data_IF_512301693026
#
_entry.id   IF_512301693026
#
_cell.length_a   1.000
_cell.length_b   1.000
_cell.length_c   1.000
_cell.angle_alpha   90.00
_cell.angle_beta   90.00
_cell.angle_gamma   90.00
#
_symmetry.space_group_name_H-M   'P 1'
#
loop_
_entity.id
_entity.type
_entity.pdbx_description
1 polymer ?
#
# COMPACT_ATOMS: atom_id res chain seq x y z
N UNK A 1 13.53 -14.67 -0.97
CA UNK A 1 12.27 -15.40 -1.85
C UNK A 1 11.96 -16.84 -1.18
N UNK A 2 10.93 -17.14 -1.48
CA UNK A 2 10.03 -18.30 -0.15
C UNK A 2 9.83 -19.44 -1.64
N UNK A 3 9.22 -19.14 -2.36
CA UNK A 3 8.45 -20.08 -3.50
C UNK A 3 8.60 -19.46 -4.52
N UNK A 4 8.53 -18.33 -5.01
CA UNK A 4 7.98 -17.85 -6.32
C UNK A 4 8.98 -17.42 -7.19
N UNK A 5 9.32 -18.09 -8.34
CA UNK A 5 10.45 -18.05 -9.21
C UNK A 5 10.50 -16.69 -9.96
N UNK A 6 9.35 -16.34 -9.82
CA UNK A 6 9.37 -14.62 -10.54
C UNK A 6 9.35 -13.71 -9.69
N UNK A 7 9.39 -13.86 -8.04
CA UNK A 7 9.48 -12.78 -7.44
C UNK A 7 10.40 -12.10 -6.95
N UNK A 8 10.38 -10.91 -7.29
CA UNK A 8 11.67 -9.76 -6.84
C UNK A 8 12.28 -9.38 -5.49
N UNK A 9 10.66 -9.77 -4.53
CA UNK A 9 10.73 -9.30 -3.24
C UNK A 9 10.01 -10.18 -2.67
N UNK A 10 10.19 -10.23 -1.26
CA UNK A 10 9.30 -11.62 -0.51
C UNK A 10 8.49 -10.89 0.18
N UNK A 11 6.75 -11.22 0.18
CA UNK A 11 5.47 -10.86 0.28
C UNK A 11 5.24 -11.53 1.32
N UNK A 12 5.44 -12.73 2.37
CA UNK A 12 4.66 -13.46 2.92
C UNK A 12 5.17 -13.12 4.32
N UNK A 13 6.27 -13.40 4.44
CA UNK A 13 6.87 -12.90 5.81
C UNK A 13 6.83 -11.19 6.08
N UNK A 14 7.48 -10.50 5.38
CA UNK A 14 7.33 -9.25 4.96
C UNK A 14 5.35 -8.37 5.21
N UNK A 15 4.48 -9.62 4.65
CA UNK A 15 2.86 -9.06 4.92
C UNK A 15 2.40 -9.28 6.67
N UNK A 16 3.08 -10.23 6.94
CA UNK A 16 2.71 -10.51 8.47
C UNK A 16 3.55 -10.01 9.45
N UNK A 17 5.37 -9.42 9.32
CA UNK A 17 5.78 -8.73 10.17
C UNK A 17 4.93 -6.69 9.94
N UNK A 18 4.53 -6.66 8.78
CA UNK A 18 3.88 -5.18 8.17
C UNK A 18 2.50 -5.29 9.54
N UNK A 19 1.74 -6.10 9.39
CA UNK A 19 0.31 -6.61 9.73
C UNK A 19 0.62 -6.19 11.57
N UNK A 20 1.56 -7.04 12.05
CA UNK A 20 1.94 -6.84 13.51
C UNK A 20 2.53 -5.40 13.77
N UNK A 21 3.02 -4.90 13.23
CA UNK A 21 3.74 -3.52 13.21
C UNK A 21 2.60 -2.29 13.50
N UNK A 22 1.39 -2.29 12.11
CA UNK A 22 0.39 -1.76 12.39
C UNK A 22 -0.76 -1.68 13.15
N UNK A 23 -0.83 -3.19 14.03
CA UNK A 23 -1.61 -3.41 15.24
C UNK A 23 -0.96 -2.79 16.39
N UNK A 24 0.15 -2.28 16.29
CA UNK A 24 1.03 -1.11 17.48
C UNK A 24 0.95 -0.33 17.29
N UNK A 25 1.10 0.43 16.04
CA UNK A 25 1.26 2.01 15.41
C UNK A 25 -0.11 2.34 15.37
N UNK A 26 -1.10 1.70 14.94
CA UNK A 26 -2.58 2.56 14.46
C UNK A 26 -3.72 1.94 15.12
N UNK A 27 -3.51 1.67 16.70
CA UNK A 27 -4.51 0.84 17.48
C UNK A 27 -5.96 1.60 16.83
N UNK A 28 -6.38 2.52 16.79
CA UNK A 28 -7.65 3.54 16.83
C UNK A 28 -8.13 3.09 15.23
N UNK A 29 -7.64 2.52 14.50
CA UNK A 29 -8.02 1.91 12.78
C UNK A 29 -9.39 1.58 13.24
N UNK A 30 -10.33 2.42 12.52
CA UNK A 30 -11.68 2.56 12.88
C UNK A 30 -12.10 1.78 11.49
N UNK A 31 -11.94 1.96 10.44
CA UNK A 31 -12.67 1.33 9.40
C UNK A 31 -11.45 0.28 8.68
N UNK A 32 -12.06 -0.27 7.79
CA UNK A 32 -11.24 -2.02 7.45
C UNK A 32 -10.38 -1.38 6.36
N UNK A 33 -8.98 -1.59 6.17
CA UNK A 33 -7.92 -1.42 5.30
C UNK A 33 -7.68 -2.65 4.21
N UNK A 34 -7.49 -2.75 3.18
CA UNK A 34 -6.42 -3.18 2.71
C UNK A 34 -5.70 -3.25 1.59
N UNK A 35 -4.48 -4.15 1.79
CA UNK A 35 -2.95 -4.37 1.80
C UNK A 35 -2.80 -5.02 0.92
N UNK A 36 -2.20 -4.94 -0.54
CA UNK A 36 -2.05 -6.27 -1.70
C UNK A 36 -0.65 -5.92 -1.63
N UNK A 37 0.46 -7.37 -0.97
CA UNK A 37 1.61 -7.25 -1.24
C UNK A 37 1.89 -8.44 -2.47
N UNK A 38 2.40 -7.54 -3.14
CA UNK A 38 2.56 -8.83 -4.50
C UNK A 38 4.62 -8.37 -4.66
N UNK A 39 5.41 -9.49 -4.85
CA UNK A 39 6.25 -9.49 -5.40
C UNK A 39 7.23 -9.28 -6.73
N UNK A 40 6.27 -9.12 -7.37
CA UNK A 40 6.22 -9.12 -8.92
C UNK A 40 5.07 -8.41 -9.57
N UNK A 41 5.32 -8.09 -10.97
CA UNK A 41 4.44 -7.28 -12.09
C UNK A 41 2.94 -7.65 -12.19
N UNK A 42 2.73 -9.17 -11.81
CA UNK A 42 1.78 -10.01 -12.37
C UNK A 42 0.28 -9.76 -11.75
N UNK A 43 0.67 -9.28 -9.99
CA UNK A 43 -0.43 -8.95 -9.57
C UNK A 43 -1.03 -10.12 -8.92
N UNK A 44 -0.71 -11.15 -8.75
CA UNK A 44 -1.39 -12.55 -8.44
C UNK A 44 -2.06 -12.04 -6.84
N UNK A 45 -1.72 -11.09 -5.95
CA UNK A 45 -2.40 -10.46 -5.11
C UNK A 45 -3.24 -9.44 -5.32
N UNK A 46 -3.50 -9.24 -6.59
CA UNK A 46 -4.51 -8.21 -6.87
C UNK A 46 -4.20 -6.80 -6.50
N UNK A 47 -2.77 -6.18 -7.39
CA UNK A 47 -2.46 -4.62 -6.96
C UNK A 47 -3.42 -3.83 -7.41
N UNK A 48 -4.18 -3.78 -7.79
CA UNK A 48 -4.64 -2.48 -8.23
C UNK A 48 -5.94 -2.72 -7.97
N UNK A 49 -6.76 -3.72 -6.98
CA UNK A 49 -7.96 -3.20 -6.50
C UNK A 49 -7.63 -3.00 -4.79
N UNK A 50 -6.88 -2.66 -4.40
CA UNK A 50 -6.36 -2.59 -2.88
C UNK A 50 -6.63 -0.88 -2.36
N UNK A 51 -7.05 -0.61 -1.73
CA UNK A 51 -6.73 0.46 -0.74
C UNK A 51 -5.23 0.97 -0.96
N UNK A 52 -4.17 0.18 -0.81
CA UNK A 52 -3.07 0.66 -0.87
C UNK A 52 -2.37 -1.18 -1.53
N UNK A 53 -1.71 -0.98 -2.89
CA UNK A 53 -1.57 -2.04 -3.71
C UNK A 53 -0.29 -1.71 -3.51
N UNK A 54 0.29 -2.98 -3.61
CA UNK A 54 2.38 -3.07 -3.19
C UNK A 54 3.06 -4.12 -4.58
N UNK A 55 3.46 -3.32 -5.75
CA UNK A 55 4.03 -3.91 -6.81
C UNK A 55 6.05 -4.32 -6.60
N UNK A 56 5.80 -5.39 -6.41
CA UNK A 56 7.22 -5.52 -5.65
C UNK A 56 8.40 -5.34 -7.31
N UNK A 57 9.12 -4.42 -6.97
CA UNK A 57 10.27 -4.49 -8.23
C UNK A 57 12.07 -3.98 -7.19
N UNK A 58 12.77 -4.04 -7.62
CA UNK A 58 14.39 -3.57 -7.34
C UNK A 58 13.75 -1.93 -7.41
N UNK A 59 14.14 -1.10 -6.09
CA UNK A 59 14.52 0.48 -6.56
C UNK A 59 15.80 0.64 -5.46
N UNK A 60 15.71 2.05 -5.93
CA UNK A 60 16.87 2.65 -5.23
C UNK A 60 16.89 3.59 -4.36
N UNK A 61 17.35 2.97 -3.26
CA UNK A 61 16.91 3.41 -1.87
C UNK A 61 18.01 5.16 -1.49
N UNK A 62 17.87 5.91 -0.43
CA UNK A 62 18.60 7.19 -0.21
C UNK A 62 20.29 7.06 -0.21
N UNK A 63 20.20 6.19 -0.05
CA UNK A 63 22.06 5.55 -0.10
C UNK A 63 22.08 5.40 -1.64
N UNK A 64 21.53 5.61 -2.50
CA UNK A 64 21.86 4.78 -3.96
C UNK A 64 21.94 3.51 -4.48
N UNK A 65 21.42 2.88 -3.23
CA UNK A 65 21.89 1.56 -3.27
C UNK A 65 20.86 0.86 -4.06
N UNK A 66 20.47 -0.66 -4.93
CA UNK A 66 19.40 -1.02 -5.42
C UNK A 66 19.22 -1.86 -4.32
N UNK A 67 17.85 -2.14 -4.10
CA UNK A 67 17.48 -2.70 -3.04
C UNK A 67 15.65 -3.30 -3.32
N UNK A 68 15.25 -4.55 -2.95
CA UNK A 68 14.00 -4.95 -2.73
C UNK A 68 12.95 -4.22 -2.06
N UNK A 69 11.81 -3.16 -3.18
CA UNK A 69 10.70 -2.69 -2.89
C UNK A 69 9.94 -2.67 -3.37
N UNK A 70 8.76 -1.40 -3.53
CA UNK A 70 7.67 -1.51 -3.94
C UNK A 70 7.55 -0.24 -4.72
N UNK A 71 6.36 -0.14 -5.85
CA UNK A 71 5.84 0.78 -6.64
C UNK A 71 4.48 0.83 -5.76
N UNK A 72 3.88 1.76 -5.21
CA UNK A 72 2.50 1.73 -4.65
C UNK A 72 1.73 1.94 -5.68
N UNK A 73 0.32 1.77 -5.22
CA UNK A 73 -0.85 1.86 -6.05
C UNK A 73 -2.17 2.19 -4.89
N UNK A 74 -2.65 3.33 -5.18
CA UNK A 74 -3.50 3.94 -4.32
C UNK A 74 -5.10 4.01 -4.45
N UNK A 75 -5.72 3.60 -3.64
CA UNK A 75 -7.38 3.97 -3.91
C UNK A 75 -8.08 3.04 -5.16
N UNK A 76 -7.44 1.88 -4.69
CA UNK A 76 -8.36 0.48 -6.07
C UNK A 76 -9.37 0.00 -4.60
N UNK A 77 -10.18 -0.87 -5.40
CA UNK A 77 -11.00 -1.39 -4.66
C UNK A 77 -12.13 -1.81 -5.82
N UNK A 78 -12.91 -3.09 -5.03
CA UNK A 78 -14.07 -3.70 -6.11
C UNK A 78 -14.93 -2.94 -5.93
N UNK A 79 -16.21 -2.82 -6.37
CA UNK A 79 -18.06 -2.62 -5.80
C UNK A 79 -18.50 -4.07 -4.54
N UNK A 80 -18.58 -3.43 -3.82
CA UNK A 80 -19.02 -4.02 -2.31
C UNK A 80 -20.05 -3.70 -1.99
N UNK A 81 -20.77 -4.31 -0.91
CA UNK A 81 -22.15 -3.47 -0.10
C UNK A 81 -21.35 -2.18 0.60
N UNK A 82 -20.19 -2.07 0.77
CA UNK A 82 -19.24 -0.43 1.53
C UNK A 82 -18.96 0.25 0.59
N UNK A 83 -18.95 -0.23 -0.88
CA UNK A 83 -18.30 0.80 -2.17
C UNK A 83 -19.44 0.39 -3.25
N UNK A 84 -19.82 1.62 -3.60
CA UNK A 84 -21.29 1.34 -4.98
C UNK A 84 -19.90 1.47 -5.92
N UNK A 85 -19.02 2.21 -6.17
CA UNK A 85 -18.56 2.21 -7.59
C UNK A 85 -17.32 1.16 -7.65
N UNK A 86 -16.94 0.81 -8.57
CA UNK A 86 -15.47 0.62 -8.51
C UNK A 86 -14.11 1.51 -8.89
N UNK A 87 -13.18 0.72 -8.97
CA UNK A 87 -12.23 1.67 -9.11
C UNK A 87 -10.70 0.76 -8.93
N UNK A 88 -9.73 2.03 -9.53
CA UNK A 88 -8.25 0.95 -10.06
C UNK A 88 -7.10 2.16 -9.26
N UNK A 89 -6.50 1.59 -8.12
CA UNK A 89 -5.71 2.19 -7.75
C UNK A 89 -4.33 3.00 -8.78
N UNK A 90 -4.32 4.41 -8.59
CA UNK A 90 -3.07 5.00 -8.84
C UNK A 90 -2.13 5.09 -8.21
N UNK A 91 -1.19 5.60 -9.28
CA UNK A 91 0.43 5.00 -9.12
C UNK A 91 0.57 7.04 -8.94
N UNK A 92 1.35 6.57 -8.37
CA UNK A 92 2.04 8.44 -7.67
C UNK A 92 3.42 8.48 -8.63
N UNK A 93 3.93 9.90 -8.79
CA UNK A 93 4.70 9.91 -10.09
C UNK A 93 6.00 9.54 -9.43
N UNK A 94 7.06 8.53 -9.71
CA UNK A 94 8.23 8.53 -9.26
C UNK A 94 8.22 7.98 -7.62
N UNK A 95 7.24 7.80 -7.51
CA UNK A 95 7.20 7.09 -5.77
C UNK A 95 7.58 5.40 -5.67
N UNK A 96 8.49 5.38 -5.30
CA UNK A 96 8.61 4.01 -4.60
C UNK A 96 9.07 4.06 -2.93
N UNK A 97 8.38 2.68 -2.68
CA UNK A 97 9.01 2.30 -0.87
C UNK A 97 9.79 1.04 -0.68
N UNK A 98 11.21 1.57 -0.17
CA UNK A 98 11.76 0.10 -0.07
C UNK A 98 11.15 -1.15 0.53
N UNK A 99 11.45 -2.53 1.02
CA UNK A 99 11.05 -3.33 1.32
C UNK A 99 10.92 -2.62 3.53
N UNK A 100 12.42 -2.27 3.30
CA UNK A 100 12.37 -1.64 5.33
C UNK A 100 11.55 -0.59 5.34
N UNK A 101 11.49 0.06 4.32
CA UNK A 101 10.53 1.26 4.92
C UNK A 101 9.32 1.34 4.57
N UNK A 102 8.82 0.35 4.63
CA UNK A 102 7.38 -0.29 4.36
C UNK A 102 6.40 0.27 5.12
N UNK A 103 6.73 -0.01 6.37
CA UNK A 103 6.15 -0.01 7.58
C UNK A 103 5.54 1.54 7.75
N UNK A 104 6.65 2.30 7.77
CA UNK A 104 6.98 3.72 8.27
C UNK A 104 5.89 4.26 7.23
N UNK A 105 6.18 4.54 5.68
CA UNK A 105 5.23 4.64 4.60
C UNK A 105 3.90 4.40 4.59
N UNK A 106 3.24 2.95 5.34
CA UNK A 106 1.55 3.12 5.30
C UNK A 106 1.73 3.55 6.73
N UNK A 107 1.82 3.48 7.58
CA UNK A 107 1.42 4.38 8.90
C UNK A 107 1.34 5.54 8.25
N UNK A 108 2.56 6.69 7.93
CA UNK A 108 2.38 7.83 7.60
C UNK A 108 1.05 8.34 6.82
N UNK A 109 0.82 7.27 5.45
CA UNK A 109 -0.57 7.00 4.72
C UNK A 109 -1.55 7.08 5.20
N UNK A 110 -1.99 6.11 6.20
CA UNK A 110 -2.76 6.04 6.71
C UNK A 110 -3.27 7.00 7.83
N UNK A 111 -2.41 7.51 8.46
CA UNK A 111 -2.05 8.69 9.57
C UNK A 111 -3.17 9.76 8.83
N UNK A 112 -2.14 10.18 7.56
CA UNK A 112 -2.34 11.40 6.76
C UNK A 112 -4.04 11.03 6.53
N UNK A 113 -4.51 10.08 6.36
CA UNK A 113 -6.20 9.47 5.85
C UNK A 113 -6.65 10.09 7.67
N UNK A 114 -6.68 9.19 8.19
CA UNK A 114 -7.29 9.52 9.75
C UNK A 114 -7.42 10.95 10.02
N UNK A 115 -6.47 11.53 10.20
CA UNK A 115 -6.64 13.11 10.70
C UNK A 115 -6.93 14.19 9.53
N UNK A 116 -7.53 13.76 8.01
CA UNK A 116 -7.84 14.64 7.17
C UNK A 116 -9.34 14.32 6.35
N UNK A 117 -9.49 12.88 6.97
CA UNK A 117 -10.91 12.12 5.99
C UNK A 117 -12.13 12.89 7.10
N UNK A 118 -13.19 13.17 5.94
CA UNK A 118 -14.58 13.46 6.01
C UNK A 118 -14.95 12.69 7.03
N UNK A 119 -15.83 12.46 7.96
CA UNK A 119 -17.12 11.37 8.67
C UNK A 119 -17.14 10.23 7.13
N UNK A 120 -17.22 9.36 7.80
CA UNK A 120 -17.20 8.08 6.62
C UNK A 120 -16.78 7.54 5.87
N UNK A 121 -15.50 8.57 5.40
CA UNK A 121 -15.18 8.32 4.20
C UNK A 121 -13.58 7.50 4.09
N UNK A 122 -13.88 6.48 3.21
CA UNK A 122 -12.80 5.55 3.18
C UNK A 122 -11.64 5.54 2.73
N UNK A 123 -10.26 4.90 2.81
CA UNK A 123 -9.52 5.10 2.32
C UNK A 123 -9.40 5.49 0.97
N UNK A 124 -10.00 4.64 0.16
CA UNK A 124 -9.92 4.89 -1.55
C UNK A 124 -10.36 6.09 -1.86
N UNK A 125 -11.56 6.33 -1.18
CA UNK A 125 -12.25 7.84 -1.92
C UNK A 125 -11.03 9.11 -1.20
N UNK A 126 -10.49 9.26 -0.32
CA UNK A 126 -9.67 9.68 0.23
C UNK A 126 -8.70 9.65 -0.53
N UNK A 127 -7.88 8.94 -0.67
CA UNK A 127 -6.73 8.42 -1.69
C UNK A 127 -7.33 9.29 -3.02
N UNK A 128 -8.33 9.40 -3.55
CA UNK A 128 -8.16 9.87 -4.78
C UNK A 128 -8.01 11.16 -4.84
N UNK A 129 -8.84 11.80 -3.82
CA UNK A 129 -8.72 13.44 -4.03
C UNK A 129 -7.82 14.03 -3.43
N UNK A 130 -6.74 13.14 -2.59
CA UNK A 130 -5.82 13.91 -1.88
C UNK A 130 -4.42 14.36 -2.71
N UNK A 131 -3.86 15.20 -1.91
CA UNK A 131 -2.83 15.84 -2.63
C UNK A 131 -1.81 14.80 -2.42
N UNK A 132 -0.96 15.16 -3.75
CA UNK A 132 0.52 14.06 -3.81
C UNK A 132 1.37 14.05 -2.76
N UNK A 133 1.12 15.61 -1.75
CA UNK A 133 2.28 15.23 -0.85
C UNK A 133 1.61 14.54 0.43
N UNK A 134 0.22 14.05 0.40
CA UNK A 134 0.01 13.48 1.57
C UNK A 134 0.11 11.92 1.62
N UNK A 135 0.20 11.24 0.20
CA UNK A 135 0.37 9.78 0.00
C UNK A 135 1.86 9.58 -0.34
N UNK A 136 2.52 10.43 -0.06
CA UNK A 136 4.40 10.03 -0.29
C UNK A 136 4.89 10.13 1.22
#
# INVERSE_FOLDING_TARGET
LEFCKLAIVETKGLAARLIDEMEKRIPDLDEPLTVHVNGCPNSCARIQVADIGLKGQIVTDDDGRQVEGFQVHLGGGLALQQRNEPGIGRKLRRHKVSADGLADYVERVVRGWLDTRSAGQTFAEWAVGADEKALR
#
